data_IF_513852293243
#
_entry.id   IF_513852293243
#
_cell.length_a   1.000
_cell.length_b   1.000
_cell.length_c   1.000
_cell.angle_alpha   90.00
_cell.angle_beta   90.00
_cell.angle_gamma   90.00
#
_symmetry.space_group_name_H-M   'P 1'
#
loop_
_entity.id
_entity.type
_entity.pdbx_description
1 polymer ?
#
# COMPACT_ATOMS: atom_id res chain seq x y z
N UNK A 1 41.59 36.76 14.21
CA UNK A 1 41.54 35.54 14.08
C UNK A 1 40.52 34.86 15.55
N UNK A 2 40.46 35.03 16.35
CA UNK A 2 39.14 33.88 17.39
C UNK A 2 37.99 34.33 16.63
N UNK A 3 37.31 34.96 15.53
CA UNK A 3 35.73 35.04 14.44
C UNK A 3 36.48 34.10 13.60
N UNK A 4 37.24 33.95 13.30
CA UNK A 4 37.87 33.00 12.17
C UNK A 4 37.62 31.68 12.73
N UNK A 5 38.35 31.42 14.12
CA UNK A 5 38.43 29.79 14.58
C UNK A 5 37.09 29.80 15.05
N UNK A 6 36.41 30.94 15.40
CA UNK A 6 34.80 30.21 15.93
C UNK A 6 34.01 29.76 14.54
N UNK A 7 33.79 30.20 13.70
CA UNK A 7 33.14 29.81 12.55
C UNK A 7 33.95 28.84 11.82
N UNK A 8 35.13 28.68 12.20
CA UNK A 8 35.56 27.02 11.13
C UNK A 8 35.04 25.71 12.44
N UNK A 9 35.45 26.26 13.78
CA UNK A 9 34.87 24.90 14.71
C UNK A 9 33.03 25.42 14.44
N UNK A 10 32.68 26.31 14.38
CA UNK A 10 30.95 25.58 13.66
C UNK A 10 30.59 25.24 12.94
N UNK A 11 31.48 25.31 11.71
CA UNK A 11 31.16 24.73 10.29
C UNK A 11 31.52 22.87 10.66
N UNK A 12 32.53 23.00 11.40
CA UNK A 12 33.19 21.41 11.84
C UNK A 12 31.61 20.34 12.25
N UNK A 13 30.96 21.36 13.61
CA UNK A 13 30.34 20.88 14.04
C UNK A 13 28.84 20.46 13.31
N UNK A 14 28.38 21.65 12.69
CA UNK A 14 27.69 21.44 11.68
C UNK A 14 27.16 20.72 10.41
N UNK A 15 28.56 20.57 9.84
CA UNK A 15 28.61 19.38 8.61
C UNK A 15 28.52 18.01 8.84
N UNK A 16 28.94 17.94 10.03
CA UNK A 16 29.02 16.17 10.29
C UNK A 16 27.35 15.97 11.04
N UNK A 17 26.89 17.14 12.11
CA UNK A 17 25.19 16.79 12.00
C UNK A 17 24.63 17.23 10.86
N UNK A 18 24.69 18.02 10.15
CA UNK A 18 24.00 17.96 8.94
C UNK A 18 23.97 16.90 7.73
N UNK A 19 25.25 16.03 7.58
CA UNK A 19 24.75 14.92 6.75
C UNK A 19 24.22 13.45 7.78
N UNK A 20 24.59 13.63 9.17
CA UNK A 20 23.36 12.63 9.69
C UNK A 20 22.31 12.72 9.60
N UNK A 21 21.90 14.07 9.57
CA UNK A 21 20.09 14.04 9.34
C UNK A 21 19.80 13.65 8.34
N UNK A 22 20.88 14.15 6.78
CA UNK A 22 19.96 13.96 5.66
C UNK A 22 20.27 12.42 5.11
N UNK A 23 21.35 11.81 6.04
CA UNK A 23 21.38 10.14 6.03
C UNK A 23 20.97 9.38 6.45
N UNK A 24 19.25 9.75 6.82
CA UNK A 24 18.22 9.22 7.30
C UNK A 24 17.98 8.12 6.14
N UNK A 25 17.44 6.89 6.54
CA UNK A 25 17.44 5.74 5.58
C UNK A 25 15.79 6.45 5.09
N UNK A 26 15.72 6.12 3.84
CA UNK A 26 14.62 6.66 2.99
C UNK A 26 13.47 5.15 3.65
N UNK A 27 11.98 5.85 4.22
CA UNK A 27 11.44 4.81 4.50
C UNK A 27 10.84 3.91 3.25
N UNK A 28 10.85 2.50 3.13
CA UNK A 28 10.40 1.93 2.31
C UNK A 28 8.37 1.83 2.04
N UNK A 29 8.08 2.87 1.26
CA UNK A 29 7.12 2.80 1.12
C UNK A 29 6.73 1.63 0.22
N UNK A 30 5.46 1.25 0.24
CA UNK A 30 4.94 0.18 -1.06
C UNK A 30 4.75 0.79 -1.97
N UNK A 31 4.84 0.53 -3.18
CA UNK A 31 4.65 1.12 -4.86
C UNK A 31 3.47 0.98 -4.75
N UNK A 32 2.59 2.04 -5.35
CA UNK A 32 1.05 2.17 -5.94
C UNK A 32 0.97 1.61 -7.63
N UNK A 33 0.20 0.65 -7.34
CA UNK A 33 0.37 0.26 -8.80
C UNK A 33 -0.85 0.42 -9.74
N UNK A 34 -0.66 0.86 -10.93
CA UNK A 34 -2.34 1.26 -11.79
C UNK A 34 -2.17 0.37 -12.37
N UNK A 35 -3.39 0.11 -13.36
CA UNK A 35 -4.08 -0.63 -14.61
C UNK A 35 -2.68 -0.54 -15.58
N UNK A 36 -2.23 0.18 -15.54
CA UNK A 36 -1.02 0.17 -16.96
C UNK A 36 0.34 -0.44 -16.58
N UNK A 37 0.58 -0.47 -15.35
CA UNK A 37 1.40 -1.64 -14.38
C UNK A 37 1.94 -3.00 -14.81
N UNK A 38 0.23 -3.06 -14.95
CA UNK A 38 0.16 -4.94 -14.90
C UNK A 38 -0.60 -5.26 -16.68
N UNK A 39 0.11 -6.82 -17.01
CA UNK A 39 -0.20 -7.60 -17.92
C UNK A 39 -1.42 -7.31 -18.83
N UNK A 40 -1.47 -6.75 -20.02
CA UNK A 40 -2.89 -6.60 -20.65
C UNK A 40 -3.52 -7.05 -20.61
N UNK A 41 -3.99 -8.02 -20.41
CA UNK A 41 -4.80 -9.88 -20.23
C UNK A 41 -5.19 -9.55 -19.04
N UNK A 42 -4.67 -8.95 -17.85
CA UNK A 42 -5.58 -8.15 -16.51
C UNK A 42 -6.41 -7.58 -16.03
N UNK A 43 -6.33 -6.74 -17.47
CA UNK A 43 -6.91 -5.59 -17.19
C UNK A 43 -7.82 -5.22 -18.12
N UNK A 44 -8.78 -4.27 -17.80
CA UNK A 44 -10.10 -3.94 -18.83
C UNK A 44 -9.32 -3.18 -19.81
N UNK A 45 -9.65 -2.74 -21.14
CA UNK A 45 -9.43 -2.44 -22.71
C UNK A 45 -9.68 -0.61 -22.21
N UNK A 46 -10.59 -0.37 -21.30
CA UNK A 46 -10.93 0.83 -21.31
C UNK A 46 -10.06 1.53 -20.32
N UNK A 47 -9.56 0.83 -19.40
CA UNK A 47 -8.39 1.08 -18.57
C UNK A 47 -6.89 1.05 -18.27
N UNK A 48 -6.43 0.24 -19.74
CA UNK A 48 -5.27 0.30 -20.32
C UNK A 48 -4.25 1.34 -20.47
N UNK A 49 -5.89 2.20 -20.52
CA UNK A 49 -5.07 3.73 -20.75
C UNK A 49 -5.29 4.77 -19.53
N UNK A 50 -5.28 4.07 -18.39
CA UNK A 50 -5.47 5.21 -17.02
C UNK A 50 -4.15 4.59 -16.25
N UNK A 51 -3.47 5.67 -16.24
CA UNK A 51 -1.86 5.32 -16.03
C UNK A 51 -1.69 6.31 -14.71
N UNK A 52 -2.87 6.75 -13.84
CA UNK A 52 -2.71 7.21 -12.62
C UNK A 52 -4.94 7.38 -11.80
N UNK A 53 -4.81 7.52 -10.81
CA UNK A 53 -6.10 6.91 -9.99
C UNK A 53 -7.15 6.79 -10.60
N UNK A 54 -6.58 5.67 -10.89
CA UNK A 54 -7.89 4.41 -10.45
C UNK A 54 -8.76 3.99 -9.14
N UNK A 55 -10.00 4.02 -9.28
CA UNK A 55 -10.88 3.81 -7.95
C UNK A 55 -11.66 2.68 -8.45
N UNK A 56 -11.78 1.80 -7.72
CA UNK A 56 -12.82 0.87 -7.37
C UNK A 56 -14.44 1.26 -8.00
N UNK A 57 -15.36 1.31 -8.93
CA UNK A 57 -16.47 1.75 -9.44
C UNK A 57 -17.29 1.03 -7.95
N UNK A 58 -18.47 1.80 -8.51
CA UNK A 58 -19.60 0.97 -7.93
C UNK A 58 -20.07 -0.12 -8.07
N UNK A 59 -20.26 -1.10 -6.80
CA UNK A 59 -20.36 -2.08 -6.58
C UNK A 59 -21.81 -2.77 -5.86
N UNK A 60 -22.61 -4.07 -6.14
CA UNK A 60 -23.77 -4.31 -5.60
C UNK A 60 -23.47 -5.70 -5.83
N UNK A 61 -22.66 -6.27 -4.47
CA UNK A 61 -22.59 -7.80 -4.14
C UNK A 61 -22.96 -8.78 -3.41
N UNK A 62 -23.71 -9.83 -3.20
CA UNK A 62 -23.91 -10.91 -2.50
C UNK A 62 -22.46 -11.29 -1.59
N UNK A 63 -22.64 -11.14 -0.28
CA UNK A 63 -21.92 -12.00 0.26
C UNK A 63 -22.29 -13.47 0.47
N UNK A 64 -21.72 -14.44 1.38
CA UNK A 64 -21.82 -15.72 1.76
C UNK A 64 -22.93 -15.82 2.65
N UNK A 65 -23.84 -14.82 2.99
CA UNK A 65 -25.20 -14.49 4.07
C UNK A 65 -26.03 -14.17 3.24
N UNK A 66 -26.45 -14.14 1.86
CA UNK A 66 -27.23 -13.59 0.92
C UNK A 66 -27.24 -11.91 1.21
N UNK A 67 -26.81 -11.02 2.08
CA UNK A 67 -26.81 -9.35 2.10
C UNK A 67 -26.13 -9.05 1.20
N UNK A 68 -26.76 -8.03 0.42
CA UNK A 68 -25.91 -6.68 -0.30
C UNK A 68 -25.22 -6.01 0.37
N UNK A 69 -23.87 -5.88 -0.06
CA UNK A 69 -22.44 -5.13 0.07
C UNK A 69 -22.55 -4.23 -1.09
N UNK A 70 -22.03 -3.05 -0.87
CA UNK A 70 -22.30 -1.58 -2.11
C UNK A 70 -20.67 -1.61 -1.04
N UNK A 71 -20.22 0.01 -2.06
CA UNK A 71 -19.05 0.36 -1.53
C UNK A 71 -19.06 1.45 -0.62
N UNK A 72 -20.62 1.46 0.12
CA UNK A 72 -20.85 2.15 1.29
C UNK A 72 -20.04 1.72 2.12
N UNK A 73 -20.44 0.39 2.90
CA UNK A 73 -20.17 -0.67 3.41
C UNK A 73 -18.68 -0.28 3.74
N UNK A 74 -17.77 -0.21 3.10
CA UNK A 74 -16.30 0.00 3.09
C UNK A 74 -15.63 1.43 3.05
N UNK A 75 -16.75 2.28 2.72
CA UNK A 75 -16.30 3.78 2.70
C UNK A 75 -15.46 4.26 4.19
N UNK A 76 -14.68 4.53 3.97
CA UNK A 76 -13.60 5.63 5.26
C UNK A 76 -12.86 4.01 5.38
N UNK A 77 -12.91 3.38 5.09
CA UNK A 77 -12.39 1.85 5.87
C UNK A 77 -10.71 1.26 5.10
N UNK A 78 -9.71 0.69 5.64
CA UNK A 78 -8.74 0.18 5.12
C UNK A 78 -9.05 -0.97 4.69
N UNK A 79 -9.07 -1.28 3.65
CA UNK A 79 -9.53 -2.74 3.51
C UNK A 79 -8.32 -3.43 2.54
N UNK A 80 -8.22 -4.94 2.66
CA UNK A 80 -7.79 -5.93 1.61
C UNK A 80 -8.67 -6.83 0.68
N UNK A 81 -8.56 -7.08 -0.21
CA UNK A 81 -8.97 -7.65 -1.57
C UNK A 81 -8.17 -8.91 -1.99
N UNK A 82 -8.96 -10.20 -1.98
CA UNK A 82 -8.26 -11.58 -2.96
C UNK A 82 -8.98 -12.10 -3.27
N UNK A 83 -9.02 -12.17 -4.72
CA UNK A 83 -9.69 -12.85 -5.59
C UNK A 83 -9.26 -14.29 -5.58
N UNK A 84 -10.46 -14.90 -5.55
CA UNK A 84 -10.47 -16.52 -5.49
C UNK A 84 -11.29 -17.46 -6.12
N UNK A 85 -11.11 -18.79 -6.47
CA UNK A 85 -12.09 -19.62 -6.98
C UNK A 85 -11.89 -20.68 -5.93
N UNK A 86 -13.41 -20.56 -5.49
CA UNK A 86 -13.54 -22.15 -4.75
C UNK A 86 -13.17 -23.05 -4.96
N UNK A 87 -12.80 -23.73 -5.98
CA UNK A 87 -12.40 -25.01 -6.66
C UNK A 87 -11.07 -24.83 -6.91
N UNK A 88 -10.23 -23.91 -6.95
CA UNK A 88 -8.68 -23.74 -6.93
C UNK A 88 -7.83 -24.52 -6.33
N UNK A 89 -7.27 -25.78 -6.13
CA UNK A 89 -6.45 -26.56 -5.95
C UNK A 89 -4.73 -26.75 -5.13
N UNK A 90 -4.76 -25.27 -6.33
CA UNK A 90 -3.42 -25.00 -6.24
C UNK A 90 -2.32 -23.96 -5.24
N UNK A 91 -2.75 -22.60 -6.17
CA UNK A 91 -2.18 -21.68 -5.42
C UNK A 91 -2.81 -20.81 -4.16
N UNK A 92 -4.30 -21.12 -4.55
CA UNK A 92 -5.39 -20.66 -3.69
C UNK A 92 -5.40 -20.76 -2.27
N UNK A 93 -5.22 -22.04 -2.30
CA UNK A 93 -5.11 -22.63 -1.10
C UNK A 93 -3.93 -21.91 0.21
N UNK A 94 -2.96 -21.67 -0.49
CA UNK A 94 -1.73 -20.81 0.09
C UNK A 94 -1.76 -19.36 -0.01
N UNK A 95 -2.74 -19.00 -0.82
CA UNK A 95 -2.99 -17.29 -0.76
C UNK A 95 -3.77 -17.21 0.60
N UNK A 96 -4.77 -18.04 0.65
CA UNK A 96 -6.07 -17.76 1.25
C UNK A 96 -5.67 -17.98 3.43
N UNK A 97 -4.67 -18.96 3.14
CA UNK A 97 -3.88 -19.17 4.71
C UNK A 97 -2.63 -18.13 5.14
N UNK A 98 -2.37 -17.17 4.01
CA UNK A 98 -1.29 -15.81 4.36
C UNK A 98 -2.62 -15.02 4.77
N UNK A 99 -4.18 -14.77 3.73
CA UNK A 99 -4.91 -13.78 4.01
C UNK A 99 -5.86 -13.77 5.33
N UNK A 100 -5.94 -15.14 6.09
CA UNK A 100 -5.97 -15.52 7.23
C UNK A 100 -5.12 -15.08 8.32
N UNK A 101 -3.49 -15.30 8.10
CA UNK A 101 -2.43 -14.25 8.87
C UNK A 101 -2.75 -12.94 9.02
N UNK A 102 -3.46 -12.15 8.00
CA UNK A 102 -3.18 -10.48 7.67
C UNK A 102 -4.60 -10.35 8.94
N UNK A 103 -5.80 -11.65 8.33
CA UNK A 103 -6.65 -11.42 9.06
C UNK A 103 -6.56 -11.19 10.44
N UNK A 104 -5.92 -12.47 10.92
CA UNK A 104 -5.61 -12.68 12.50
C UNK A 104 -4.26 -11.22 13.15
N UNK A 105 -3.63 -11.01 12.76
CA UNK A 105 -2.95 -9.84 13.17
C UNK A 105 -3.84 -8.62 12.95
N UNK A 106 -4.80 -8.25 12.43
CA UNK A 106 -5.84 -7.02 12.36
C UNK A 106 -6.85 -7.17 13.39
N UNK A 107 -6.76 -8.46 13.88
CA UNK A 107 -7.79 -8.32 14.75
C UNK A 107 -8.32 -7.95 15.77
N UNK A 108 -9.00 -7.12 16.21
CA UNK A 108 -9.27 -6.26 17.26
C UNK A 108 -8.83 -4.79 16.89
N UNK A 109 -8.07 -4.27 15.99
CA UNK A 109 -7.86 -2.84 15.67
C UNK A 109 -9.60 -2.53 14.98
N UNK A 110 -9.57 -1.09 15.85
CA UNK A 110 -10.37 -0.53 15.64
C UNK A 110 -10.66 0.88 14.65
N UNK A 111 -9.40 0.49 13.69
CA UNK A 111 -9.21 1.28 12.57
C UNK A 111 -10.55 0.88 11.07
#
# INVERSE_FOLDING_TARGET
MKRVVFLAVLFMILVPIGYYIMNSKPVDRLPFINPNDLQEEMVDPEMLRVGQGHTIGNFSLKNQNNQTITQDEIAGKIFVAEYFFTTCKSICPIMNKQMQRVQKAIKGNKT
#
